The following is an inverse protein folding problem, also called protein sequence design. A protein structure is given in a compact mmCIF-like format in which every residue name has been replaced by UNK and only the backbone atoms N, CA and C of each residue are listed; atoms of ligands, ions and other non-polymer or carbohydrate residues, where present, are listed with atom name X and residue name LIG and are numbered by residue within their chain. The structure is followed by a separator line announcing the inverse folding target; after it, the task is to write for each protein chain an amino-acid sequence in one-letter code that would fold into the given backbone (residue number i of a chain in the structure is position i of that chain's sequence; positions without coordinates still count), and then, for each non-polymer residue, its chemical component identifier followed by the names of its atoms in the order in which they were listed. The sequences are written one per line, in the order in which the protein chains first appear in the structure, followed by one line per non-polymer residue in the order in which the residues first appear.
data_IF_157655063087
#
_entry.id   IF_157655063087
#
_cell.length_a   1.000
_cell.length_b   1.000
_cell.length_c   1.000
_cell.angle_alpha   90.00
_cell.angle_beta   90.00
_cell.angle_gamma   90.00
#
_symmetry.space_group_name_H-M   'P 1'
#
loop_
_entity.id
_entity.type
_entity.pdbx_description
1 polymer ?
#
# COMPACT_ATOMS: atom_id res chain seq x y z
N UNK A 1 -2.33 -31.48 22.76
CA UNK A 1 -2.74 -32.33 21.56
C UNK A 1 -3.06 -31.06 21.14
N UNK A 2 -2.43 -31.51 20.09
CA UNK A 2 -2.36 -30.72 18.18
C UNK A 2 -2.88 -29.58 18.09
N UNK A 3 -1.69 -28.66 18.08
CA UNK A 3 -1.26 -27.61 17.37
C UNK A 3 -2.55 -27.46 15.89
N UNK A 4 -3.31 -26.57 16.21
CA UNK A 4 -4.31 -26.38 15.34
C UNK A 4 -3.18 -26.36 13.91
N UNK A 5 -3.38 -27.34 12.80
CA UNK A 5 -2.69 -27.22 11.78
C UNK A 5 -3.37 -25.72 10.63
N UNK A 6 -3.26 -24.93 10.92
CA UNK A 6 -3.33 -23.63 10.36
C UNK A 6 -3.07 -23.67 9.02
N UNK A 7 -3.24 -24.43 8.19
CA UNK A 7 -2.81 -24.91 6.64
C UNK A 7 -2.85 -23.63 6.44
N UNK A 8 -1.48 -23.28 5.95
CA UNK A 8 -0.49 -22.11 5.30
C UNK A 8 -0.09 -22.48 3.81
N UNK A 9 -1.09 -23.40 2.67
CA UNK A 9 -0.29 -23.57 1.52
C UNK A 9 0.36 -22.67 0.57
N UNK A 10 0.36 -21.13 1.30
CA UNK A 10 1.17 -20.22 0.63
C UNK A 10 2.40 -20.10 1.54
N UNK A 11 3.88 -20.53 0.91
CA UNK A 11 5.06 -19.88 1.47
C UNK A 11 5.74 -18.89 0.97
N UNK A 12 6.36 -18.31 0.97
CA UNK A 12 7.22 -17.41 0.53
C UNK A 12 8.52 -17.71 0.07
N UNK A 13 8.59 -17.72 -0.84
CA UNK A 13 10.23 -18.38 -1.57
C UNK A 13 11.45 -17.24 -1.10
N UNK A 14 11.47 -16.76 -0.10
CA UNK A 14 12.71 -15.35 0.49
C UNK A 14 13.07 -15.84 1.64
N UNK A 15 11.76 -16.48 2.33
CA UNK A 15 12.20 -16.16 4.11
C UNK A 15 11.32 -17.41 4.44
N UNK A 16 10.90 -18.57 3.86
CA UNK A 16 10.07 -19.77 3.94
C UNK A 16 8.90 -19.52 4.72
N UNK A 17 8.69 -18.08 5.22
CA UNK A 17 7.07 -18.08 5.74
C UNK A 17 6.00 -18.43 5.30
N UNK A 18 5.06 -19.01 5.77
CA UNK A 18 3.85 -19.51 5.36
C UNK A 18 2.39 -18.46 5.89
N UNK A 19 2.14 -18.44 4.46
CA UNK A 19 0.76 -17.82 5.37
C UNK A 19 -0.77 -18.67 4.59
N UNK A 20 -1.86 -18.34 5.42
CA UNK A 20 -3.20 -18.62 4.91
C UNK A 20 -3.66 -18.62 3.58
N UNK A 21 -3.64 -16.48 3.23
CA UNK A 21 -3.95 -16.16 2.33
C UNK A 21 -3.21 -16.11 1.29
N UNK A 22 -3.25 -15.99 -0.62
CA UNK A 22 -2.06 -15.25 -1.36
C UNK A 22 -2.35 -13.90 -1.55
N UNK A 23 -3.29 -13.58 -0.85
CA UNK A 23 -3.20 -12.16 -1.08
C UNK A 23 -2.22 -11.26 0.10
N UNK A 24 -2.39 -12.13 1.72
CA UNK A 24 -1.36 -11.79 2.34
C UNK A 24 0.09 -12.40 2.45
N UNK A 25 0.33 -13.01 1.12
CA UNK A 25 1.59 -13.68 0.69
C UNK A 25 1.94 -12.63 -0.60
N UNK A 26 1.47 -12.32 -0.37
CA UNK A 26 1.95 -11.41 -1.77
C UNK A 26 1.90 -9.90 -1.44
N UNK A 27 1.34 -9.36 -0.29
CA UNK A 27 1.68 -8.37 0.63
C UNK A 27 2.54 -8.43 1.64
N UNK A 28 3.05 -9.16 1.41
CA UNK A 28 4.37 -9.48 2.61
C UNK A 28 5.59 -10.00 1.58
N UNK A 29 5.46 -10.68 0.69
CA UNK A 29 6.30 -10.40 -0.30
C UNK A 29 6.92 -8.91 -1.06
N UNK A 30 6.20 -8.00 -0.32
CA UNK A 30 6.34 -6.26 -0.78
C UNK A 30 7.69 -6.22 0.61
N UNK A 31 7.49 -6.82 1.59
CA UNK A 31 8.49 -6.01 2.62
C UNK A 31 9.84 -6.75 2.45
N UNK A 32 10.20 -7.57 1.16
CA UNK A 32 11.25 -7.65 1.16
C UNK A 32 11.99 -7.03 -0.24
N UNK A 33 11.12 -6.33 -0.66
CA UNK A 33 11.93 -5.13 -1.79
C UNK A 33 12.12 -4.31 -0.95
N UNK A 34 13.66 -3.92 -1.25
CA UNK A 34 14.22 -3.15 -0.57
C UNK A 34 13.36 -1.09 -1.03
N UNK A 35 13.19 -0.19 -0.33
CA UNK A 35 12.33 0.77 -0.35
C UNK A 35 12.98 1.74 -1.36
N UNK A 36 14.46 1.66 -0.93
CA UNK A 36 15.55 2.81 -1.50
C UNK A 36 15.38 2.73 -3.06
N UNK A 37 15.20 1.36 -3.63
CA UNK A 37 15.22 0.98 -5.12
C UNK A 37 14.26 1.48 -5.62
N UNK A 38 14.02 2.19 -6.76
CA UNK A 38 13.21 3.05 -7.20
C UNK A 38 12.07 2.38 -7.80
N UNK A 39 12.65 1.32 -8.75
CA UNK A 39 11.90 0.09 -9.57
C UNK A 39 11.39 -0.64 -8.37
N UNK A 40 11.62 -1.45 -7.55
CA UNK A 40 11.35 -2.05 -6.20
C UNK A 40 9.87 -1.21 -5.49
N UNK A 41 10.28 0.37 -5.07
CA UNK A 41 9.25 1.05 -4.38
C UNK A 41 8.08 1.51 -5.57
N UNK A 42 7.92 1.37 -6.40
CA UNK A 42 6.67 1.10 -7.44
C UNK A 42 5.98 -0.32 -7.31
N UNK A 43 6.37 -1.40 -7.22
CA UNK A 43 6.18 -2.25 -6.98
C UNK A 43 5.55 -2.52 -5.49
N UNK A 44 5.69 -1.89 -4.09
CA UNK A 44 5.38 -2.02 -3.02
C UNK A 44 4.29 -1.13 -2.83
N UNK A 45 4.58 0.01 -3.80
CA UNK A 45 3.41 1.07 -3.74
C UNK A 45 3.04 1.15 -5.13
N UNK A 46 2.18 0.63 -5.94
CA UNK A 46 1.68 0.87 -7.05
C UNK A 46 0.81 1.44 -7.85
N UNK A 47 -0.51 2.00 -6.17
CA UNK A 47 -1.10 3.02 -6.71
C UNK A 47 -0.72 4.46 -6.40
N UNK A 48 -0.43 5.29 -7.44
CA UNK A 48 0.14 6.67 -7.46
C UNK A 48 -1.44 7.50 -7.39
N UNK A 49 -1.29 8.54 -6.29
CA UNK A 49 -2.07 9.43 -6.67
C UNK A 49 -1.72 10.62 -7.87
N UNK A 50 -3.09 11.03 -8.93
CA UNK A 50 -2.18 11.69 -9.48
C UNK A 50 -2.18 13.07 -9.46
N UNK A 51 -2.68 13.48 -8.65
CA UNK A 51 -2.97 15.25 -7.73
C UNK A 51 -1.92 15.04 -7.05
N UNK A 52 -1.51 14.06 -6.13
CA UNK A 52 -0.52 14.83 -4.99
C UNK A 52 0.73 13.77 -5.30
N UNK A 53 1.08 13.25 -6.35
CA UNK A 53 2.15 12.43 -6.46
C UNK A 53 1.93 11.12 -5.46
N UNK A 54 1.59 11.14 -4.56
CA UNK A 54 1.83 9.90 -4.02
C UNK A 54 1.68 8.49 -3.87
N UNK A 55 2.15 7.61 -3.59
CA UNK A 55 1.92 5.90 -3.73
C UNK A 55 1.35 5.08 -2.96
N UNK A 56 0.52 4.14 -2.60
CA UNK A 56 -0.22 4.05 -1.45
C UNK A 56 0.02 2.47 -2.07
N UNK A 57 -0.01 1.09 -1.11
CA UNK A 57 -0.16 -0.03 -1.42
C UNK A 57 -0.66 -0.42 -1.47
N UNK A 58 -2.53 -0.16 -1.53
CA UNK A 58 -3.47 -0.18 -2.27
C UNK A 58 -4.47 0.00 -2.66
N UNK A 59 -5.54 -0.14 -3.43
CA UNK A 59 -6.57 0.55 -4.10
C UNK A 59 -7.34 1.04 -3.23
N UNK A 60 -7.75 1.08 -2.34
CA UNK A 60 -8.46 1.21 -1.04
C UNK A 60 -8.42 2.13 -0.72
N UNK A 61 -6.70 2.34 -0.04
CA UNK A 61 -5.89 3.46 -0.16
C UNK A 61 -6.29 4.44 -0.33
N UNK A 62 -6.10 4.49 -1.71
CA UNK A 62 -5.33 5.36 -2.59
C UNK A 62 -7.02 5.73 -2.96
N UNK A 63 -8.04 5.39 -3.28
CA UNK A 63 -9.69 5.79 -3.41
C UNK A 63 -10.31 6.76 -2.33
N UNK A 64 -9.89 6.40 -0.59
CA UNK A 64 -9.95 7.19 0.55
C UNK A 64 -9.37 8.82 0.00
N UNK A 65 -8.25 8.55 -0.34
CA UNK A 65 -7.36 9.89 -0.42
C UNK A 65 -7.82 10.14 -1.55
N UNK A 66 -7.98 9.93 -2.23
CA UNK A 66 -8.15 10.99 -3.64
C UNK A 66 -10.08 11.58 -3.45
N UNK A 67 -10.84 11.03 -2.66
CA UNK A 67 -11.76 11.41 -2.21
C UNK A 67 -11.85 12.39 -1.23
N UNK A 68 -10.47 12.50 -0.61
CA UNK A 68 -10.30 14.03 0.18
C UNK A 68 -9.70 14.98 -0.92
N UNK A 69 -9.25 14.88 -2.03
CA UNK A 69 -9.02 16.05 -3.16
C UNK A 69 -10.52 16.19 -3.06
N UNK A 70 -11.52 15.32 -3.82
CA UNK A 70 -12.95 15.60 -4.09
C UNK A 70 -13.19 16.52 -3.21
N UNK A 71 -13.31 16.22 -2.37
CA UNK A 71 -14.17 16.77 -1.24
C UNK A 71 -13.33 18.15 -0.63
N UNK A 72 -12.29 18.43 -1.22
CA UNK A 72 -11.33 19.92 -0.88
C UNK A 72 -11.20 20.91 -2.46
N UNK A 73 -12.41 20.33 -3.10
CA UNK A 73 -12.72 21.83 -4.21
C UNK A 73 -13.18 22.95 -3.37
N UNK A 74 -13.19 22.98 -2.13
CA UNK A 74 -13.63 24.21 -1.70
C UNK A 74 -12.36 24.98 -2.37
N UNK A 75 -12.57 26.13 -2.89
CA UNK A 75 -11.55 27.41 -3.35
C UNK A 75 -11.04 28.37 -2.21
N UNK A 76 -11.41 28.29 -1.02
CA UNK A 76 -11.03 28.76 -0.16
C UNK A 76 -10.34 28.14 1.16
N UNK A 77 -10.26 27.02 1.05
CA UNK A 77 -9.38 26.08 2.13
C UNK A 77 -7.93 25.74 2.04
N UNK A 78 -6.92 26.84 2.03
CA UNK A 78 -5.58 26.56 2.37
C UNK A 78 -4.94 25.39 1.92
N UNK A 79 -4.53 25.44 0.59
CA UNK A 79 -3.21 25.11 0.03
C UNK A 79 -2.19 24.19 0.57
N UNK A 80 -2.37 23.43 1.42
CA UNK A 80 -2.10 22.27 1.75
C UNK A 80 -2.65 20.72 2.21
N UNK A 81 -2.74 19.64 1.33
CA UNK A 81 -3.58 18.71 1.78
C UNK A 81 -3.18 17.95 3.05
N UNK A 82 -3.52 17.53 4.34
CA UNK A 82 -2.99 17.36 5.23
C UNK A 82 -2.70 16.18 6.27
N UNK A 83 -3.32 15.70 4.67
CA UNK A 83 -2.77 13.47 4.61
C UNK A 83 -1.86 13.67 3.80
N UNK A 84 -1.24 14.43 2.72
CA UNK A 84 -0.10 14.66 1.56
C UNK A 84 1.14 15.68 2.32
N UNK A 85 0.95 16.61 3.50
CA UNK A 85 2.04 17.70 3.61
C UNK A 85 2.28 18.28 2.55
N UNK A 86 1.92 18.08 1.41
CA UNK A 86 2.27 19.25 -0.20
C UNK A 86 0.60 19.93 -0.55
N UNK A 87 1.45 20.59 -1.17
CA UNK A 87 0.36 21.43 -2.21
C UNK A 87 -0.13 20.57 -3.37
N UNK A 88 -0.96 20.32 -3.30
CA UNK A 88 -1.83 19.08 -4.14
C UNK A 88 -3.03 19.98 -5.31
#
# INVERSE_FOLDING_TARGET
SDDVNVRKPHECNICSKRFTRTTTLKEHKKTHLDENDPDQAKLKRPHKCNTSGKSFTCHSYLQKHTRLHAAENDPNRKETCYVCGKDC
#
